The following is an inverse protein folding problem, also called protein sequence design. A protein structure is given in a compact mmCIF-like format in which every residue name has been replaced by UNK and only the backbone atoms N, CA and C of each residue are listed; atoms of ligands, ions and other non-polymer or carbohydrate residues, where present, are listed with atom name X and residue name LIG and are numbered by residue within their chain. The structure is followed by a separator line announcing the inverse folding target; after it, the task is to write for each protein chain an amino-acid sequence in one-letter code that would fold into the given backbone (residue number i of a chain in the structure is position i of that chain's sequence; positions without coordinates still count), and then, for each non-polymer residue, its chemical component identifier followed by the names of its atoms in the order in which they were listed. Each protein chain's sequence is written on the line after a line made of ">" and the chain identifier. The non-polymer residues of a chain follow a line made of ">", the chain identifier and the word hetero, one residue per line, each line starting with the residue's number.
data_IF_394171302539
#
_entry.id   IF_394171302539
#
_cell.length_a   1.000
_cell.length_b   1.000
_cell.length_c   1.000
_cell.angle_alpha   90.00
_cell.angle_beta   90.00
_cell.angle_gamma   90.00
#
_symmetry.space_group_name_H-M   'P 1'
#
loop_
_entity.id
_entity.type
_entity.pdbx_description
1 polymer ?
#
# COMPACT_ATOMS: atom_id res chain seq x y z
N UNK A 1 -29.80 1.46 22.64
CA UNK A 1 -28.97 0.24 21.33
C UNK A 1 -28.36 1.31 20.46
N UNK A 2 -28.67 2.03 19.93
CA UNK A 2 -28.57 3.30 18.24
C UNK A 2 -26.82 3.40 18.43
N UNK A 3 -26.50 3.05 19.91
CA UNK A 3 -24.79 3.93 19.53
C UNK A 3 -23.77 2.71 19.15
N UNK A 4 -23.85 1.63 18.64
CA UNK A 4 -23.13 0.49 17.84
C UNK A 4 -23.14 0.61 16.56
N UNK A 5 -24.18 1.26 15.78
CA UNK A 5 -23.82 1.65 14.48
C UNK A 5 -22.96 2.68 14.28
N UNK A 6 -23.09 4.18 15.02
CA UNK A 6 -22.19 5.17 15.09
C UNK A 6 -21.00 4.88 15.49
N UNK A 7 -20.34 3.53 16.55
CA UNK A 7 -19.19 3.26 17.26
C UNK A 7 -18.25 2.31 15.66
N UNK A 8 -19.66 1.33 14.74
CA UNK A 8 -18.59 1.07 13.77
C UNK A 8 -18.64 2.20 12.52
N UNK A 9 -18.75 3.24 12.42
CA UNK A 9 -18.34 4.71 11.85
C UNK A 9 -17.21 4.79 11.73
N UNK A 10 -16.94 4.85 12.85
CA UNK A 10 -15.18 5.42 13.80
C UNK A 10 -14.18 4.00 13.66
N UNK A 11 -14.75 2.92 12.87
CA UNK A 11 -13.29 2.33 12.01
C UNK A 11 -13.48 2.92 10.31
N UNK A 12 -13.81 3.59 10.00
CA UNK A 12 -13.31 3.82 8.56
C UNK A 12 -11.71 4.27 9.08
N UNK A 13 -11.13 3.64 8.41
CA UNK A 13 -9.12 3.87 8.94
C UNK A 13 -9.00 4.57 7.03
N UNK A 14 -9.63 5.61 7.63
CA UNK A 14 -8.85 6.95 5.89
C UNK A 14 -7.65 6.90 6.97
N UNK A 15 -6.97 6.64 6.27
CA UNK A 15 -5.49 6.54 5.28
C UNK A 15 -4.92 5.94 3.70
N UNK A 16 -5.74 5.84 2.90
CA UNK A 16 -5.70 4.75 1.77
C UNK A 16 -5.67 5.09 0.45
N UNK A 17 -4.99 6.32 0.44
CA UNK A 17 -5.21 7.22 -1.03
C UNK A 17 -4.67 6.28 -2.27
N UNK A 18 -3.73 4.92 -1.78
CA UNK A 18 -3.21 4.53 -2.56
C UNK A 18 -3.24 3.02 -1.75
N UNK A 19 -3.42 1.62 -2.55
CA UNK A 19 -3.00 0.49 -1.73
C UNK A 19 -2.20 -0.56 -2.69
N UNK A 20 -1.62 -1.20 -1.88
CA UNK A 20 -1.15 -2.57 -2.90
C UNK A 20 -0.32 -4.00 -1.90
N UNK A 21 0.14 -4.96 -2.70
CA UNK A 21 0.91 -5.80 -2.44
C UNK A 21 1.90 -5.51 -1.63
N UNK A 22 2.00 -5.93 -0.10
CA UNK A 22 3.44 -5.87 1.10
C UNK A 22 4.44 -6.42 -0.09
N UNK A 23 4.14 -7.77 -0.83
CA UNK A 23 5.51 -8.14 -1.68
C UNK A 23 4.97 -9.04 -2.42
N UNK A 24 5.63 -9.49 -3.80
CA UNK A 24 5.15 -10.36 -4.54
C UNK A 24 6.32 -11.24 -4.65
N UNK A 25 6.09 -12.79 -4.96
CA UNK A 25 7.44 -13.44 -5.48
C UNK A 25 7.02 -13.60 -7.11
N UNK A 26 7.92 -14.52 -7.87
CA UNK A 26 7.46 -15.28 -8.93
C UNK A 26 8.89 -15.78 -9.03
N UNK A 27 8.54 -17.44 -10.06
CA UNK A 27 9.88 -18.46 -9.76
C UNK A 27 10.69 -17.13 -11.20
N UNK A 28 11.85 -17.57 -11.40
CA UNK A 28 13.13 -17.59 -12.07
C UNK A 28 12.95 -17.56 -13.39
N UNK A 29 12.66 -16.72 -14.61
CA UNK A 29 12.10 -16.71 -15.69
C UNK A 29 10.37 -16.66 -15.96
N UNK A 30 10.06 -16.34 -14.94
CA UNK A 30 8.34 -16.44 -15.05
C UNK A 30 7.83 -14.94 -14.99
N UNK A 31 7.46 -14.60 -14.49
CA UNK A 31 6.88 -12.95 -14.62
C UNK A 31 5.98 -12.89 -12.92
N UNK A 32 6.21 -11.79 -12.27
CA UNK A 32 5.28 -11.08 -11.14
C UNK A 32 4.79 -9.91 -11.73
N UNK A 33 3.51 -10.18 -11.36
CA UNK A 33 2.26 -8.89 -11.49
C UNK A 33 1.57 -8.28 -10.30
N UNK A 34 2.06 -6.59 -10.18
CA UNK A 34 1.86 -6.26 -9.07
C UNK A 34 0.71 -5.05 -9.25
N UNK A 35 -0.47 -4.97 -8.21
CA UNK A 35 -1.64 -4.27 -9.13
C UNK A 35 -1.60 -3.19 -7.29
N UNK A 36 -1.66 -2.63 -7.92
CA UNK A 36 -1.75 -1.40 -7.23
C UNK A 36 -3.01 -0.15 -6.99
N UNK A 37 -3.77 -0.46 -6.58
CA UNK A 37 -4.99 0.11 -6.19
C UNK A 37 -5.15 1.68 -5.40
N UNK A 38 -5.96 2.66 -5.84
CA UNK A 38 -6.14 3.72 -5.53
C UNK A 38 -7.70 4.32 -5.22
N UNK A 39 -7.47 5.64 -4.71
CA UNK A 39 -8.92 6.20 -4.46
C UNK A 39 -9.66 7.19 -5.87
N UNK A 40 -11.12 7.53 -5.91
CA UNK A 40 -11.36 7.78 -6.73
C UNK A 40 -10.83 9.41 -6.92
N UNK A 41 -10.12 10.09 -8.14
CA UNK A 41 -9.92 11.20 -8.22
C UNK A 41 -8.32 11.32 -8.30
N UNK A 42 -7.91 9.81 -8.63
CA UNK A 42 -6.57 10.07 -9.16
C UNK A 42 -6.22 9.36 -10.57
N UNK A 43 -7.09 9.31 -11.22
CA UNK A 43 -7.15 8.47 -12.72
C UNK A 43 -6.08 9.08 -13.49
N UNK A 44 -6.59 10.96 -13.35
CA UNK A 44 -5.43 11.87 -15.08
C UNK A 44 -3.81 12.05 -14.40
N UNK A 45 -3.63 11.57 -12.93
CA UNK A 45 -2.08 11.54 -12.50
C UNK A 45 -1.61 10.27 -12.96
N UNK A 46 -0.16 10.89 -13.22
CA UNK A 46 0.74 9.77 -13.45
C UNK A 46 1.23 8.72 -13.14
N UNK A 47 1.22 7.77 -12.90
CA UNK A 47 1.23 6.36 -12.39
C UNK A 47 2.79 6.09 -12.45
N UNK A 48 3.82 5.53 -11.61
CA UNK A 48 4.90 5.21 -11.63
C UNK A 48 5.36 4.21 -10.46
N UNK A 49 6.37 3.35 -11.30
CA UNK A 49 7.30 2.25 -10.58
C UNK A 49 8.67 2.39 -10.09
N UNK A 50 8.97 2.61 -9.19
CA UNK A 50 10.25 2.74 -8.90
C UNK A 50 11.08 1.96 -8.39
N UNK A 51 12.33 1.61 -7.78
CA UNK A 51 13.48 0.60 -7.67
C UNK A 51 14.01 1.14 -6.18
N UNK A 52 13.95 0.43 -5.26
CA UNK A 52 15.15 1.54 -4.28
C UNK A 52 14.53 1.47 -3.11
N UNK A 53 15.08 1.42 -1.84
CA UNK A 53 14.21 0.74 -0.47
C UNK A 53 14.08 2.56 -0.04
N UNK A 54 14.86 3.42 -0.09
CA UNK A 54 14.59 5.12 -0.15
C UNK A 54 13.94 5.42 -1.11
N UNK A 55 12.98 6.28 -0.93
CA UNK A 55 11.17 6.66 -1.28
C UNK A 55 11.73 7.48 -1.79
N UNK A 56 12.73 8.64 -1.48
CA UNK A 56 12.91 10.13 -2.01
C UNK A 56 13.95 10.02 -2.83
N UNK A 57 14.61 8.67 -3.10
CA UNK A 57 16.03 8.66 -4.08
C UNK A 57 15.76 7.47 -5.07
N UNK A 58 14.61 6.59 -4.95
CA UNK A 58 14.33 5.11 -5.57
C UNK A 58 14.52 5.99 -7.40
N UNK A 59 14.94 4.19 -7.71
CA UNK A 59 15.12 5.11 -9.29
C UNK A 59 13.74 4.42 -10.21
N UNK A 60 13.03 6.06 -10.89
CA UNK A 60 11.85 5.48 -11.27
C UNK A 60 12.31 5.11 -12.74
N UNK A 61 11.63 3.55 -13.01
CA UNK A 61 12.27 2.28 -14.06
C UNK A 61 10.60 2.60 -15.18
N UNK A 62 9.41 3.25 -14.82
CA UNK A 62 8.70 3.40 -15.39
C UNK A 62 7.25 4.83 -14.89
N UNK A 63 6.72 5.05 -16.04
CA UNK A 63 5.49 6.23 -15.59
C UNK A 63 4.73 6.78 -16.70
N UNK A 64 3.77 6.48 -16.42
CA UNK A 64 2.89 6.88 -17.37
C UNK A 64 2.83 8.32 -17.22
N UNK A 65 1.59 8.77 -18.50
CA UNK A 65 1.19 10.31 -18.64
C UNK A 65 0.13 10.86 -17.94
N UNK A 66 -0.73 9.99 -16.67
CA UNK A 66 -2.16 9.96 -16.42
C UNK A 66 -3.02 9.53 -17.49
N UNK A 67 -3.09 9.01 -18.34
CA UNK A 67 -3.51 8.19 -19.31
C UNK A 67 -3.74 6.51 -19.43
N UNK A 68 -4.31 5.93 -20.06
CA UNK A 68 -4.45 4.56 -19.51
C UNK A 68 -3.58 3.69 -20.60
N UNK A 69 -3.10 4.48 -21.67
CA UNK A 69 -1.91 3.78 -22.17
C UNK A 69 -0.74 3.11 -21.75
N UNK A 70 -0.83 1.96 -22.15
CA UNK A 70 0.51 0.76 -21.22
C UNK A 70 2.05 1.59 -21.76
N UNK A 71 2.90 2.14 -21.00
CA UNK A 71 4.15 2.21 -21.39
C UNK A 71 4.59 0.89 -20.57
N UNK A 72 6.43 0.51 -21.18
CA UNK A 72 7.00 -0.11 -21.14
C UNK A 72 8.34 0.40 -21.21
N UNK A 73 9.22 -1.01 -20.56
CA UNK A 73 10.77 -0.53 -21.16
C UNK A 73 11.58 -1.77 -20.90
N UNK A 74 12.29 -2.01 -21.35
CA UNK A 74 12.57 -4.08 -21.24
C UNK A 74 11.95 -4.61 -20.74
N UNK A 75 12.40 -5.42 -19.73
CA UNK A 75 11.27 -6.37 -19.25
C UNK A 75 9.79 -5.79 -18.57
N UNK A 76 9.49 -4.81 -18.42
CA UNK A 76 8.70 -4.04 -17.52
C UNK A 76 7.33 -3.16 -18.25
N UNK A 77 6.68 -3.40 -18.18
CA UNK A 77 5.23 -2.47 -18.37
C UNK A 77 4.34 -2.15 -17.00
N UNK A 78 3.80 -1.33 -17.28
CA UNK A 78 2.89 -0.28 -16.27
C UNK A 78 1.93 -0.21 -17.21
N UNK A 79 0.28 -0.02 -16.91
CA UNK A 79 -0.63 0.32 -17.29
C UNK A 79 -1.94 0.75 -16.16
N UNK A 80 -2.30 1.55 -16.86
CA UNK A 80 -3.49 1.91 -15.39
C UNK A 80 -4.64 1.72 -16.26
N UNK A 81 -5.79 1.30 -15.35
CA UNK A 81 -7.22 0.97 -15.35
C UNK A 81 -7.94 1.98 -14.61
N UNK A 82 -8.66 2.89 -15.34
CA UNK A 82 -9.75 4.00 -14.66
C UNK A 82 -10.59 3.92 -13.92
N UNK A 83 -11.16 2.84 -14.50
CA UNK A 83 -12.40 2.17 -14.04
C UNK A 83 -12.59 1.39 -12.77
N UNK A 84 -11.28 0.51 -12.80
CA UNK A 84 -11.03 -0.03 -11.14
C UNK A 84 -10.16 0.69 -10.90
N UNK A 85 -9.57 1.81 -10.52
CA UNK A 85 -9.17 2.61 -10.06
C UNK A 85 -7.83 2.05 -9.67
N UNK A 86 -6.83 1.28 -10.62
CA UNK A 86 -6.23 0.40 -9.90
C UNK A 86 -5.11 0.29 -11.52
N UNK A 87 -3.70 0.79 -11.07
CA UNK A 87 -2.62 0.18 -12.12
C UNK A 87 -1.69 -1.03 -11.78
N UNK A 88 -1.42 -1.67 -12.73
CA UNK A 88 -0.81 -2.54 -12.85
C UNK A 88 0.51 -3.03 -13.49
N UNK A 89 1.50 -3.13 -12.82
CA UNK A 89 3.03 -2.97 -13.18
C UNK A 89 3.28 -4.98 -13.84
N UNK A 90 4.25 -5.10 -14.53
CA UNK A 90 4.11 -6.46 -14.82
C UNK A 90 5.96 -6.41 -15.11
N UNK A 91 7.00 -7.34 -14.58
CA UNK A 91 8.00 -7.60 -14.40
C UNK A 91 7.73 -9.06 -15.52
N UNK A 92 8.72 -9.39 -16.55
CA UNK A 92 8.80 -10.64 -17.03
C UNK A 92 10.01 -10.83 -16.98
N UNK A 93 10.18 -12.38 -17.30
CA UNK A 93 11.29 -13.18 -17.37
C UNK A 93 12.60 -12.96 -16.40
N UNK A 94 11.79 -12.77 -14.93
CA UNK A 94 12.58 -12.75 -13.76
C UNK A 94 14.01 -13.14 -13.35
N UNK A 95 14.41 -11.91 -12.87
CA UNK A 95 16.36 -12.33 -12.80
C UNK A 95 16.18 -12.55 -11.06
N UNK A 96 17.60 -13.07 -10.68
CA UNK A 96 17.50 -12.93 -9.28
C UNK A 96 18.15 -11.21 -9.20
N UNK A 97 18.84 -10.93 -10.03
CA UNK A 97 18.95 -9.03 -10.15
C UNK A 97 17.40 -8.36 -9.89
N UNK A 98 16.79 -9.05 -10.28
CA UNK A 98 15.23 -8.27 -9.74
C UNK A 98 14.72 -7.80 -8.25
N UNK A 99 15.20 -8.73 -7.63
CA UNK A 99 14.95 -9.17 -6.24
C UNK A 99 15.63 -7.92 -5.15
N UNK A 100 14.20 -7.24 -4.93
CA UNK A 100 14.58 -5.89 -4.56
C UNK A 100 13.01 -4.98 -3.91
N UNK A 101 13.86 -4.13 -3.11
CA UNK A 101 12.40 -3.20 -2.48
C UNK A 101 11.79 -2.19 -3.54
N UNK A 102 10.59 -2.20 -4.08
CA UNK A 102 10.16 -1.50 -5.25
C UNK A 102 8.77 -0.40 -4.34
N UNK A 103 8.14 0.71 -5.17
CA UNK A 103 7.29 1.36 -4.90
C UNK A 103 6.20 1.39 -6.06
N UNK A 104 5.21 1.83 -6.23
CA UNK A 104 4.15 2.15 -6.30
C UNK A 104 3.74 3.91 -6.30
N UNK A 105 4.06 4.50 -7.17
CA UNK A 105 3.88 5.86 -7.27
C UNK A 105 3.13 6.22 -7.47
N UNK A 106 2.05 7.71 -6.84
CA UNK A 106 1.23 8.59 -8.09
C UNK A 106 1.98 9.89 -7.77
N UNK A 107 1.92 10.79 -8.80
CA UNK A 107 2.48 11.68 -8.90
C UNK A 107 1.90 12.72 -8.61
N UNK A 108 2.26 13.99 -7.15
CA UNK A 108 1.15 15.04 -7.20
C UNK A 108 1.73 16.43 -6.73
N UNK A 109 1.26 17.33 -6.81
CA UNK A 109 1.92 18.26 -6.15
C UNK A 109 2.68 18.10 -4.84
N UNK A 110 3.82 18.37 -4.44
CA UNK A 110 4.00 18.10 -2.94
C UNK A 110 5.27 16.80 -3.10
N UNK A 111 4.36 16.26 -1.89
CA UNK A 111 5.09 14.92 -1.93
C UNK A 111 3.36 13.94 -2.30
N UNK A 112 4.81 12.94 -3.07
CA UNK A 112 3.85 11.76 -3.69
C UNK A 112 2.88 10.55 -2.84
N UNK A 113 2.49 9.90 -3.49
CA UNK A 113 1.68 8.95 -2.84
C UNK A 113 2.54 7.60 -3.23
N UNK A 114 2.85 6.74 -2.25
CA UNK A 114 3.46 5.53 -2.48
C UNK A 114 2.86 4.56 -1.83
N UNK A 115 3.30 3.21 -1.94
CA UNK A 115 3.10 2.25 -1.59
C UNK A 115 3.96 1.26 -2.35
N UNK A 116 4.91 0.50 -0.83
CA UNK A 116 6.67 -0.22 -0.62
C UNK A 116 5.97 -1.25 -1.23
N UNK A 117 6.75 -2.03 -2.49
CA UNK A 117 6.49 -3.21 -2.35
C UNK A 117 7.82 -4.03 -2.86
N UNK A 118 7.94 -5.63 -1.69
CA UNK A 118 9.17 -5.99 -2.07
C UNK A 118 9.03 -7.25 -3.04
N UNK A 119 9.87 -7.37 -3.92
CA UNK A 119 9.90 -8.27 -5.08
C UNK A 119 10.51 -9.44 -4.53
N UNK A 120 10.62 -10.59 -4.67
CA UNK A 120 10.94 -11.90 -4.75
C UNK A 120 10.87 -12.65 -5.61
N UNK A 121 12.31 -13.30 -5.85
CA UNK A 121 12.77 -14.51 -6.86
C UNK A 121 12.99 -15.54 -6.39
N UNK A 122 11.56 -16.24 -6.32
CA UNK A 122 12.37 -18.05 -6.40
C UNK A 122 12.87 -18.66 -7.46
N UNK A 123 13.04 -20.25 -6.78
CA UNK A 123 13.88 -20.69 -8.47
C UNK A 123 12.95 -21.26 -9.56
N UNK A 124 13.92 -21.60 -10.38
CA UNK A 124 13.27 -21.95 -11.84
C UNK A 124 12.12 -22.64 -11.71
N UNK A 125 11.20 -22.56 -13.09
CA UNK A 125 9.99 -23.05 -13.33
C UNK A 125 10.31 -24.38 -13.33
N UNK A 126 11.14 -24.90 -14.15
CA UNK A 126 11.55 -26.31 -14.52
C UNK A 126 12.20 -27.23 -13.30
N UNK A 127 12.53 -26.94 -12.27
CA UNK A 127 13.08 -27.60 -11.08
C UNK A 127 12.08 -27.97 -10.19
N UNK A 128 10.79 -27.66 -10.28
CA UNK A 128 9.43 -28.59 -9.41
C UNK A 128 8.90 -29.63 -10.08
N UNK A 129 9.35 -30.34 -11.47
CA UNK A 129 8.77 -31.44 -11.74
C UNK A 129 10.37 -32.20 -11.94
N UNK A 130 10.91 -32.62 -10.64
CA UNK A 130 11.96 -33.81 -10.91
C UNK A 130 11.26 -34.65 -9.85
N UNK A 131 10.30 -35.83 -10.62
CA UNK A 131 9.87 -37.00 -9.70
C UNK A 131 11.46 -37.82 -9.76
N UNK A 132 12.26 -37.90 -8.79
CA UNK A 132 13.57 -39.04 -8.26
C UNK A 132 12.93 -40.02 -8.71
N UNK A 133 14.58 -40.43 -9.98
CA UNK A 133 15.08 -42.07 -8.80
C UNK A 133 16.33 -42.03 -8.99
N UNK A 134 17.13 -42.52 -8.03
CA UNK A 134 17.87 -42.33 -7.83
C UNK A 134 20.03 -42.78 -8.00
N UNK A 135 20.91 -42.19 -7.98
CA UNK A 135 22.72 -43.22 -8.24
C UNK A 135 23.01 -42.23 -6.88
N UNK A 136 23.72 -42.88 -6.24
CA UNK A 136 24.84 -42.58 -5.17
C UNK A 136 26.07 -42.85 -5.39
N UNK A 137 26.79 -41.52 -5.68
CA UNK A 137 28.51 -41.98 -6.27
C UNK A 137 28.83 -41.26 -5.17
N UNK A 138 29.59 -42.06 -4.41
CA UNK A 138 30.05 -41.53 -3.13
C UNK A 138 31.68 -41.33 -3.35
N UNK A 139 32.07 -39.98 -2.16
CA UNK A 139 33.20 -39.82 -1.37
C UNK A 139 34.52 -38.53 -2.21
N UNK A 140 35.39 -38.47 -1.45
CA UNK A 140 34.94 -37.10 -0.70
C UNK A 140 36.47 -36.29 -1.16
N UNK A 141 36.25 -34.66 -1.15
CA UNK A 141 37.38 -33.50 -1.21
C UNK A 141 37.12 -32.48 -0.65
N UNK A 142 38.20 -32.37 0.79
CA UNK A 142 38.57 -31.20 1.10
C UNK A 142 37.76 -30.21 2.17
N UNK A 143 38.14 -30.38 3.44
CA UNK A 143 37.83 -29.14 4.10
C UNK A 143 38.44 -28.13 4.16
N UNK A 144 37.85 -27.10 3.87
CA UNK A 144 38.20 -25.38 3.42
C UNK A 144 37.74 -24.51 4.52
N UNK A 145 37.93 -24.32 5.49
CA UNK A 145 37.48 -23.11 5.96
C UNK A 145 37.78 -21.49 5.32
N UNK A 146 36.54 -21.20 5.33
CA UNK A 146 36.69 -19.78 4.77
C UNK A 146 35.65 -19.17 5.99
N UNK A 147 36.13 -17.91 6.70
CA UNK A 147 36.02 -17.33 7.91
C UNK A 147 35.30 -16.12 7.50
N UNK A 148 33.86 -16.02 7.68
CA UNK A 148 32.99 -14.89 7.90
C UNK A 148 33.30 -13.95 8.32
N UNK A 149 33.09 -12.86 7.90
CA UNK A 149 33.27 -11.21 8.52
C UNK A 149 31.55 -10.91 8.74
N UNK A 150 31.75 -9.63 9.55
CA UNK A 150 30.59 -9.39 10.43
C UNK A 150 29.68 -8.94 10.13
N UNK A 151 28.54 -8.97 10.43
CA UNK A 151 27.55 -8.02 11.03
C UNK A 151 27.52 -6.67 10.44
N UNK A 152 26.92 -5.71 10.00
CA UNK A 152 26.83 -4.73 10.04
C UNK A 152 24.87 -4.23 10.12
N UNK A 153 24.98 -3.50 10.75
CA UNK A 153 23.63 -3.51 11.26
C UNK A 153 23.16 -2.31 10.73
N UNK A 154 21.72 -1.75 10.20
CA UNK A 154 21.13 -0.54 9.82
C UNK A 154 19.76 -0.41 10.11
N UNK A 155 19.80 0.84 11.24
CA UNK A 155 18.51 0.51 12.64
C UNK A 155 18.03 2.12 11.62
N UNK A 156 17.17 1.28 10.71
CA UNK A 156 15.88 2.61 9.82
C UNK A 156 14.78 2.01 10.62
N UNK A 157 14.28 1.45 11.06
CA UNK A 157 13.05 0.82 11.62
C UNK A 157 12.24 1.97 12.27
N UNK A 158 13.07 3.02 13.09
CA UNK A 158 12.38 4.09 13.83
C UNK A 158 11.70 5.09 13.04
N UNK A 159 12.02 5.60 11.82
CA UNK A 159 12.28 6.89 10.94
C UNK A 159 10.49 6.01 10.16
N UNK A 160 10.40 4.74 10.40
CA UNK A 160 9.03 4.67 8.78
C UNK A 160 7.93 4.55 10.13
N UNK A 161 8.39 3.67 11.60
CA UNK A 161 6.91 3.63 12.20
C UNK A 161 6.82 5.29 13.02
N UNK A 162 7.71 5.78 12.95
CA UNK A 162 7.11 7.48 13.28
C UNK A 162 6.23 8.22 12.33
N UNK A 163 7.02 8.26 11.10
CA UNK A 163 6.32 8.60 9.51
C UNK A 163 4.57 8.14 9.56
N UNK A 164 4.87 6.57 9.95
CA UNK A 164 3.25 5.88 10.00
C UNK A 164 2.36 6.36 10.70
N UNK A 165 2.65 6.20 12.14
CA UNK A 165 1.63 6.93 13.25
C UNK A 165 1.54 8.53 13.02
N UNK A 166 2.71 9.47 12.50
CA UNK A 166 2.64 10.81 12.62
C UNK A 166 1.43 11.27 11.20
N UNK A 167 0.89 10.05 10.06
CA UNK A 167 0.29 10.61 8.77
C UNK A 167 -1.35 9.60 9.47
N UNK A 168 -1.12 8.44 9.82
CA UNK A 168 -2.17 7.99 10.78
C UNK A 168 -3.06 8.86 11.68
N UNK A 169 -2.01 10.36 12.59
CA UNK A 169 -2.97 10.38 13.17
C UNK A 169 -3.26 11.55 12.76
N UNK A 170 -2.44 12.15 11.53
CA UNK A 170 -2.70 13.51 10.72
C UNK A 170 -4.17 13.47 9.80
N UNK A 171 -4.65 11.98 9.43
CA UNK A 171 -5.52 11.46 8.56
C UNK A 171 -6.80 11.62 9.01
N UNK A 172 -6.50 11.02 10.34
CA UNK A 172 -7.60 10.61 11.60
C UNK A 172 -8.26 12.48 12.17
N UNK A 173 -7.38 13.02 12.30
CA UNK A 173 -7.46 14.56 12.95
C UNK A 173 -8.66 14.94 12.24
N UNK A 174 -9.17 15.73 11.14
CA UNK A 174 -10.50 15.96 10.74
C UNK A 174 -11.42 15.41 10.53
N UNK A 175 -11.42 13.45 10.49
CA UNK A 175 -12.95 13.14 10.92
C UNK A 175 -13.19 12.84 12.44
N UNK A 176 -12.28 12.81 13.38
CA UNK A 176 -12.39 13.14 14.80
C UNK A 176 -12.52 14.30 15.04
N UNK A 177 -12.30 15.62 14.49
CA UNK A 177 -12.94 16.69 14.46
C UNK A 177 -14.16 16.94 14.10
N UNK A 178 -14.88 16.40 13.07
CA UNK A 178 -15.87 16.49 12.23
C UNK A 178 -17.13 15.73 13.01
N UNK A 179 -16.49 14.60 13.62
CA UNK A 179 -17.41 13.99 14.41
C UNK A 179 -17.59 14.11 15.82
N UNK A 180 -17.02 14.87 16.38
CA UNK A 180 -16.87 15.66 18.34
C UNK A 180 -17.36 17.02 17.55
N UNK A 181 -17.23 17.97 16.34
CA UNK A 181 -18.11 18.95 16.17
C UNK A 181 -19.92 18.89 15.87
N UNK A 182 -19.70 18.05 14.72
CA UNK A 182 -21.17 17.53 14.32
C UNK A 182 -22.07 17.26 15.29
N UNK A 183 -21.37 15.84 16.34
CA UNK A 183 -22.67 15.14 16.62
C UNK A 183 -23.02 15.70 17.86
N UNK A 184 -22.49 16.73 18.56
CA UNK A 184 -22.89 17.22 19.90
C UNK A 184 -23.47 18.63 19.42
N UNK A 185 -23.47 19.65 17.90
CA UNK A 185 -24.20 20.39 16.96
C UNK A 185 -25.61 19.68 17.02
N UNK A 186 -25.85 18.85 16.49
CA UNK A 186 -27.00 18.26 16.57
C UNK A 186 -27.44 17.44 17.83
N UNK A 187 -26.67 17.26 18.52
CA UNK A 187 -27.50 16.65 19.80
C UNK A 187 -28.30 17.98 20.78
N UNK A 188 -27.57 19.35 20.12
CA UNK A 188 -28.07 20.21 20.83
C UNK A 188 -29.22 21.20 20.08
N UNK A 189 -28.99 20.84 19.13
CA UNK A 189 -30.02 21.20 18.15
C UNK A 189 -31.35 20.37 18.26
N UNK A 190 -31.24 19.18 18.50
CA UNK A 190 -32.30 18.03 19.25
C UNK A 190 -32.71 18.48 19.83
N UNK A 191 -31.98 18.95 21.20
CA UNK A 191 -32.17 19.18 22.58
C UNK A 191 -33.32 20.45 22.27
N UNK A 192 -32.98 21.54 21.86
CA UNK A 192 -33.86 22.84 21.63
C UNK A 192 -34.38 22.45 20.82
N UNK A 193 -35.33 21.59 20.15
CA UNK A 193 -35.79 21.56 18.93
C UNK A 193 -37.24 20.86 19.88
N UNK A 194 -36.82 19.74 21.29
CA UNK A 194 -37.66 19.02 22.16
C UNK A 194 -38.39 20.18 23.01
N UNK A 195 -36.84 21.05 23.60
CA UNK A 195 -37.96 22.42 24.56
C UNK A 195 -38.56 22.96 23.96
N UNK A 196 -38.50 23.38 22.92
CA UNK A 196 -39.58 24.03 21.93
C UNK A 196 -40.88 23.70 21.82
N UNK A 197 -40.77 22.84 21.24
CA UNK A 197 -42.21 21.59 21.42
C UNK A 197 -42.95 21.58 22.36
N UNK A 198 -42.16 21.39 23.30
CA UNK A 198 -42.75 21.18 25.10
C UNK A 198 -43.21 22.42 25.26
N UNK A 199 -42.49 23.56 24.97
CA UNK A 199 -43.05 24.68 25.70
C UNK A 199 -44.05 25.64 24.87
N UNK A 200 -44.37 25.01 23.42
CA UNK A 200 -45.08 25.63 23.06
C UNK A 200 -46.92 24.32 23.38
N UNK A 201 -46.64 23.36 23.97
CA UNK A 201 -47.73 22.68 24.72
C UNK A 201 -47.98 22.73 26.06
N UNK A 202 -47.68 24.23 26.81
CA UNK A 202 -48.74 24.48 27.91
C UNK A 202 -49.64 25.37 27.44
N UNK A 203 -50.74 25.13 27.42
CA UNK A 203 -51.59 25.81 26.76
C UNK A 203 -52.06 26.76 28.52
N UNK A 204 -52.04 28.10 28.32
CA UNK A 204 -52.49 29.20 29.61
C UNK A 204 -53.86 28.12 30.22
N UNK A 205 -53.96 27.47 30.95
CA UNK A 205 -54.45 27.83 32.27
C UNK A 205 -55.10 28.81 33.07
N UNK A 206 -56.41 29.10 32.63
CA UNK A 206 -57.22 30.54 33.42
C UNK A 206 -56.67 30.48 35.10
#
# INVERSE_FOLDING_TARGET
>A
MWLLPALLLLIVPGCFSMSGPWSVSGPRGGSATIQCCYDPGWESYSKWWCRGEAWGSCDTLLKTTGSEQTVGHGRMSIQDDHWRHRFTVTIMALRPSDEDVYWCGIEKSGTDLGHQVRVYVGPDMTELTSPYPAVPVTTPTSVGLATSPPIAQSSNGSMALTRSLTRFLLCNLPVVLLTVIKVPLLGCLLCALMWLSRSQGDPKGK
#
